data_IF_696673771627
#
_entry.id   IF_696673771627
#
_cell.length_a   1.000
_cell.length_b   1.000
_cell.length_c   1.000
_cell.angle_alpha   90.00
_cell.angle_beta   90.00
_cell.angle_gamma   90.00
#
_symmetry.space_group_name_H-M   'P 1'
#
loop_
_entity.id
_entity.type
_entity.pdbx_description
1 polymer ?
#
# COMPACT_ATOMS: atom_id res chain seq x y z
N UNK A 1 -10.40 11.46 -15.22
CA UNK A 1 -8.55 10.98 -15.88
C UNK A 1 -7.55 12.68 -15.73
N UNK A 2 -7.85 13.61 -16.40
CA UNK A 2 -6.94 14.69 -16.79
C UNK A 2 -6.79 15.50 -15.71
N UNK A 3 -7.96 15.62 -14.68
CA UNK A 3 -6.75 16.72 -13.63
C UNK A 3 -5.95 15.62 -12.75
N UNK A 4 -5.94 14.33 -12.42
CA UNK A 4 -4.97 13.81 -12.02
C UNK A 4 -3.94 13.72 -13.08
N UNK A 5 -3.53 13.21 -13.64
CA UNK A 5 -3.12 13.34 -14.43
C UNK A 5 -1.57 14.90 -14.19
N UNK A 6 -2.67 15.79 -14.88
CA UNK A 6 -2.07 17.43 -14.23
C UNK A 6 -1.00 17.53 -12.93
N UNK A 7 -2.07 16.89 -12.21
CA UNK A 7 -1.35 17.32 -10.66
C UNK A 7 0.15 16.01 -10.63
N UNK A 8 -0.17 14.91 -11.03
CA UNK A 8 1.52 13.87 -11.29
C UNK A 8 2.16 14.55 -11.95
N UNK A 9 1.96 14.97 -13.26
CA UNK A 9 3.03 15.80 -14.13
C UNK A 9 3.69 17.05 -13.20
N UNK A 10 2.54 17.80 -12.28
CA UNK A 10 3.18 19.10 -11.88
C UNK A 10 4.16 18.75 -10.68
N UNK A 11 3.88 17.71 -9.78
CA UNK A 11 5.02 17.21 -9.13
C UNK A 11 6.20 16.03 -9.60
N UNK A 12 6.17 15.88 -10.65
CA UNK A 12 7.34 15.21 -11.34
C UNK A 12 6.63 13.32 -10.83
N UNK A 13 5.89 12.97 -10.89
CA UNK A 13 5.23 11.73 -10.35
C UNK A 13 5.29 11.15 -11.69
N UNK A 14 5.58 9.69 -12.20
CA UNK A 14 5.52 8.83 -13.33
C UNK A 14 4.54 8.05 -13.15
N UNK A 15 3.00 7.90 -14.10
CA UNK A 15 2.26 6.94 -13.74
C UNK A 15 3.00 5.90 -14.21
N UNK A 16 2.63 4.87 -13.75
CA UNK A 16 3.73 3.08 -14.58
C UNK A 16 2.24 3.07 -15.16
N UNK A 17 1.69 2.57 -15.81
CA UNK A 17 0.51 1.28 -15.85
C UNK A 17 1.25 0.08 -15.89
N UNK A 18 -0.17 -0.61 -15.52
CA UNK A 18 -0.08 -1.92 -15.08
C UNK A 18 0.42 -2.96 -16.43
N UNK A 19 1.51 -3.83 -16.23
CA UNK A 19 1.64 -4.75 -18.15
C UNK A 19 0.31 -6.03 -17.85
N UNK A 20 -0.20 -5.58 -19.08
CA UNK A 20 -1.14 -6.81 -19.22
C UNK A 20 -0.66 -7.76 -18.98
N UNK A 21 -1.83 -8.86 -18.74
CA UNK A 21 -1.59 -9.96 -18.05
C UNK A 21 -0.14 -10.56 -16.57
N UNK A 22 -0.16 -9.31 -16.31
CA UNK A 22 0.57 -9.14 -14.93
C UNK A 22 -0.19 -9.20 -13.87
N UNK A 23 -0.93 -10.31 -13.53
CA UNK A 23 -2.17 -9.63 -12.12
C UNK A 23 -1.67 -9.36 -10.85
N UNK A 24 0.13 -9.97 -10.73
CA UNK A 24 0.02 -9.96 -9.34
C UNK A 24 1.22 -8.53 -8.95
N UNK A 25 0.99 -7.47 -10.22
CA UNK A 25 1.63 -5.98 -10.18
C UNK A 25 1.02 -5.08 -8.73
N UNK A 26 0.00 -5.49 -8.51
CA UNK A 26 -0.88 -4.58 -7.46
C UNK A 26 -1.22 -5.52 -6.08
N UNK A 27 -0.62 -6.80 -6.02
CA UNK A 27 -1.23 -8.27 -5.21
C UNK A 27 -0.72 -7.42 -3.79
N UNK A 28 0.13 -7.02 -3.26
CA UNK A 28 0.67 -6.17 -2.00
C UNK A 28 -0.61 -5.06 -1.96
N UNK A 29 -0.82 -3.96 -2.66
CA UNK A 29 -1.74 -3.33 -2.74
C UNK A 29 -3.56 -3.52 -2.09
N UNK A 30 -3.71 -4.67 -3.12
CA UNK A 30 -4.92 -5.32 -3.11
C UNK A 30 -4.91 -6.33 -1.72
N UNK A 31 -3.99 -6.86 -0.89
CA UNK A 31 -3.81 -7.55 0.32
C UNK A 31 -3.59 -6.61 0.94
N UNK A 32 -3.59 -5.47 1.20
CA UNK A 32 -3.45 -3.79 1.79
C UNK A 32 -4.94 -3.53 2.01
N UNK A 33 -5.37 -3.60 1.05
CA UNK A 33 -6.91 -2.79 0.71
C UNK A 33 -8.04 -3.79 1.14
N UNK A 34 -7.98 -5.25 0.84
CA UNK A 34 -8.59 -6.48 1.65
C UNK A 34 -8.16 -6.10 3.41
N UNK A 35 -7.28 -6.07 4.05
CA UNK A 35 -7.12 -6.04 5.29
C UNK A 35 -7.68 -5.18 5.76
N UNK A 36 -7.87 -3.73 4.67
CA UNK A 36 -8.56 -2.84 5.43
C UNK A 36 -10.13 -3.00 5.56
N UNK A 37 -10.75 -3.56 4.04
CA UNK A 37 -12.10 -3.89 4.15
C UNK A 37 -12.25 -4.60 5.11
N UNK A 38 -12.19 -6.31 5.19
CA UNK A 38 -12.65 -7.40 6.36
C UNK A 38 -12.09 -6.84 7.86
N UNK A 39 -10.82 -6.25 8.50
CA UNK A 39 -10.53 -6.32 9.47
C UNK A 39 -11.13 -4.39 9.80
N UNK A 40 -11.05 -4.00 9.55
CA UNK A 40 -11.70 -2.07 9.42
C UNK A 40 -12.83 -1.95 9.29
N UNK A 41 -13.47 -2.07 7.98
CA UNK A 41 -14.73 -1.54 7.11
C UNK A 41 -15.72 -2.42 7.54
N UNK A 42 -15.58 -3.65 7.79
CA UNK A 42 -16.43 -4.56 8.23
C UNK A 42 -16.82 -4.49 9.72
N UNK A 43 -15.90 -4.49 10.18
CA UNK A 43 -15.93 -4.44 12.05
C UNK A 43 -16.75 -3.12 12.24
N UNK A 44 -16.90 -1.86 11.75
CA UNK A 44 -17.61 -0.44 11.39
C UNK A 44 -18.69 -0.53 10.75
N UNK A 45 -19.12 -1.37 10.28
CA UNK A 45 -20.54 -1.48 8.88
C UNK A 45 -21.57 -1.36 10.33
N UNK A 46 -21.91 -2.44 11.37
CA UNK A 46 -22.44 -2.59 12.02
C UNK A 46 -22.29 -1.18 13.28
N UNK A 47 -21.50 -0.41 13.38
CA UNK A 47 -21.39 0.99 14.04
C UNK A 47 -21.88 1.70 12.80
N UNK A 48 -23.11 2.56 13.02
CA UNK A 48 -23.59 3.59 12.39
C UNK A 48 -22.29 4.69 12.28
N UNK A 49 -21.04 4.99 11.35
CA UNK A 49 -20.97 5.68 11.31
C UNK A 49 -21.27 6.66 10.43
N UNK A 50 -21.85 7.50 11.17
CA UNK A 50 -23.25 8.82 10.90
C UNK A 50 -21.94 9.87 10.61
N UNK A 51 -20.63 10.28 10.94
CA UNK A 51 -19.92 11.24 10.75
C UNK A 51 -18.70 10.70 9.99
N UNK A 52 -17.99 11.14 8.53
CA UNK A 52 -17.67 10.93 7.65
C UNK A 52 -15.94 10.93 8.29
N UNK A 53 -16.09 12.41 9.54
CA UNK A 53 -14.88 12.96 9.50
C UNK A 53 -14.41 12.21 10.69
N UNK A 54 -15.05 11.23 11.82
CA UNK A 54 -14.57 9.75 12.30
C UNK A 54 -14.68 8.94 12.19
N UNK A 55 -15.11 9.13 10.74
CA UNK A 55 -14.76 7.66 10.14
C UNK A 55 -13.04 7.98 9.59
N UNK A 56 -12.73 8.89 8.64
CA UNK A 56 -11.79 9.34 8.24
C UNK A 56 -10.88 9.12 9.43
N UNK A 57 -11.01 9.98 10.87
CA UNK A 57 -9.84 9.41 12.41
C UNK A 57 -9.39 8.17 12.27
N UNK A 58 -10.59 7.14 12.53
CA UNK A 58 -10.48 5.79 12.82
C UNK A 58 -9.42 5.30 11.56
N UNK A 59 -9.82 5.42 10.47
CA UNK A 59 -9.33 4.62 9.12
C UNK A 59 -7.99 4.70 9.46
N UNK A 60 -7.58 6.31 9.87
CA UNK A 60 -5.91 6.88 9.89
C UNK A 60 -5.28 6.24 10.93
N UNK A 61 -6.16 5.77 12.18
CA UNK A 61 -5.17 5.23 13.18
C UNK A 61 -5.19 3.50 12.85
N UNK A 62 -5.85 2.84 12.24
CA UNK A 62 -6.17 1.70 11.63
C UNK A 62 -4.87 1.55 11.02
N UNK A 63 -4.56 2.46 9.87
CA UNK A 63 -3.56 2.51 8.82
C UNK A 63 -2.21 2.94 9.77
N UNK A 64 -2.19 3.87 10.72
CA UNK A 64 -0.69 4.04 11.39
C UNK A 64 -0.35 2.80 12.13
N UNK A 65 -1.16 1.88 12.61
CA UNK A 65 -0.88 0.94 13.50
C UNK A 65 -0.32 -0.47 12.10
N UNK A 66 -1.18 -0.43 11.44
CA UNK A 66 -1.14 -1.48 10.27
C UNK A 66 0.37 -1.74 9.97
N UNK A 67 0.95 -0.05 9.94
CA UNK A 67 2.17 0.30 9.12
C UNK A 67 3.41 0.36 9.87
N UNK A 68 3.15 0.69 11.23
CA UNK A 68 3.92 0.98 12.67
C UNK A 68 4.15 -0.55 13.04
N UNK A 69 3.42 -1.06 13.42
CA UNK A 69 3.20 -2.35 14.72
C UNK A 69 2.73 -3.45 13.98
N UNK A 70 1.90 -3.54 13.18
CA UNK A 70 1.19 -4.90 12.61
C UNK A 70 2.13 -5.90 12.48
N UNK A 71 2.49 -6.85 12.95
CA UNK A 71 3.49 -8.36 12.55
C UNK A 71 2.95 -8.96 10.97
N UNK A 72 3.40 -8.72 9.99
CA UNK A 72 3.30 -9.42 9.23
C UNK A 72 4.57 -10.71 8.49
N UNK A 73 3.69 -12.07 8.43
CA UNK A 73 4.27 -13.66 8.41
C UNK A 73 5.71 -12.85 6.86
N UNK A 74 4.75 -12.49 6.07
CA UNK A 74 5.86 -12.49 4.91
C UNK A 74 6.94 -11.59 4.88
N UNK A 75 7.16 -10.50 6.08
CA UNK A 75 7.78 -9.60 6.81
C UNK A 75 8.71 -10.56 7.74
N UNK A 76 9.13 -11.92 7.73
CA UNK A 76 9.29 -12.21 8.99
C UNK A 76 9.03 -11.63 10.13
N UNK A 77 7.67 -11.05 10.88
CA UNK A 77 6.75 -10.72 11.54
C UNK A 77 7.29 -9.03 11.91
N UNK A 78 7.96 -8.79 10.97
CA UNK A 78 7.97 -7.15 11.39
C UNK A 78 7.07 -6.43 10.38
N UNK A 79 6.58 -4.85 10.99
CA UNK A 79 6.21 -4.32 10.52
C UNK A 79 6.74 -3.66 9.29
N UNK A 80 5.33 -3.11 8.31
CA UNK A 80 6.10 -2.70 6.97
C UNK A 80 7.17 -1.46 7.72
N UNK A 81 7.20 -0.61 8.44
CA UNK A 81 8.12 0.17 8.46
C UNK A 81 9.20 -0.06 8.79
N UNK A 82 9.37 -1.13 9.52
CA UNK A 82 10.39 -1.92 10.47
C UNK A 82 11.37 -2.63 9.15
N UNK A 83 10.21 -3.41 8.72
CA UNK A 83 10.98 -3.71 7.29
C UNK A 83 12.04 -2.51 5.79
N UNK A 84 11.10 -2.00 5.82
CA UNK A 84 11.63 -0.67 5.12
C UNK A 84 12.97 0.44 5.94
N UNK A 85 12.52 0.46 7.57
CA UNK A 85 14.22 0.89 8.05
C UNK A 85 15.23 -0.20 7.94
N UNK A 86 15.09 -1.48 7.91
CA UNK A 86 16.32 -2.78 7.32
C UNK A 86 16.76 -2.12 6.23
N UNK A 87 15.46 -2.36 5.05
CA UNK A 87 16.21 -2.08 3.68
C UNK A 87 16.88 -0.81 3.58
N UNK A 88 16.56 0.61 4.05
CA UNK A 88 17.74 1.60 4.03
C UNK A 88 18.75 1.43 4.92
N UNK A 89 18.73 1.00 5.91
CA UNK A 89 19.80 0.70 6.49
C UNK A 89 20.98 -0.83 6.07
N UNK A 90 20.37 -1.06 5.23
CA UNK A 90 21.23 -2.33 4.58
C UNK A 90 22.04 -1.85 3.79
N UNK A 91 21.56 -0.84 2.66
CA UNK A 91 21.93 -0.16 1.61
C UNK A 91 21.41 -1.09 0.14
N UNK A 92 21.00 -2.20 0.65
CA UNK A 92 19.98 -3.00 -0.43
C UNK A 92 19.36 -2.29 -1.04
N UNK A 93 19.52 -1.78 -1.93
CA UNK A 93 18.90 -0.64 -2.99
C UNK A 93 17.67 -1.56 -3.79
N UNK A 94 17.18 -2.42 -3.25
CA UNK A 94 16.11 -3.22 -3.84
C UNK A 94 15.12 -3.22 -3.16
N UNK A 95 15.06 -1.98 -3.20
CA UNK A 95 13.55 -1.19 -3.16
C UNK A 95 13.06 -1.73 -4.78
N UNK A 96 13.45 -2.80 -5.32
CA UNK A 96 12.82 -3.23 -6.81
C UNK A 96 12.23 -3.95 -6.97
N UNK A 97 11.00 -3.62 -7.35
CA UNK A 97 9.94 -4.77 -8.44
C UNK A 97 10.92 -5.46 -9.21
N UNK A 98 12.22 -5.91 -9.32
CA UNK A 98 13.07 -7.02 -9.74
C UNK A 98 12.21 -8.63 -10.63
N UNK A 99 11.40 -8.03 -11.16
CA UNK A 99 10.18 -8.93 -11.93
C UNK A 99 10.24 -7.65 -12.90
N UNK A 100 10.32 -6.24 -13.27
CA UNK A 100 9.64 -5.40 -14.57
C UNK A 100 10.69 -5.38 -15.75
N UNK A 101 11.77 -5.82 -16.06
CA UNK A 101 12.18 -6.18 -17.50
C UNK A 101 11.67 -7.77 -17.85
N UNK A 102 10.82 -7.73 -18.46
CA UNK A 102 11.08 -9.15 -19.64
C UNK A 102 11.40 -8.42 -21.14
N UNK A 103 13.30 -8.17 -20.52
CA UNK A 103 13.49 -7.59 -22.31
C UNK A 103 13.87 -8.97 -22.23
N UNK A 104 13.54 -10.06 -22.94
CA UNK A 104 14.31 -11.09 -23.43
C UNK A 104 14.38 -10.31 -25.42
N UNK A 105 15.50 -10.02 -25.98
CA UNK A 105 15.71 -10.06 -27.18
C UNK A 105 14.63 -10.18 -28.07
#
# INVERSE_FOLDING_TARGET
MLLLLIILFRHNIILTPNYPRYPNGQAYVERMNRALQEEFMMYYEDYELKDIHEFNKKMLQYMLWYNTERPHHSLNKKSPLQYFCDIINSNKSEFSQTGMTYTNS
#
